data_IF_513172538475
#
_entry.id   IF_513172538475
#
_cell.length_a   1.000
_cell.length_b   1.000
_cell.length_c   1.000
_cell.angle_alpha   90.00
_cell.angle_beta   90.00
_cell.angle_gamma   90.00
#
_symmetry.space_group_name_H-M   'P 1'
#
loop_
_entity.id
_entity.type
_entity.pdbx_description
1 polymer ?
#
# COMPACT_ATOMS: atom_id res chain seq x y z
N UNK A 1 12.34 16.05 -1.03
CA UNK A 1 13.72 15.82 0.22
C UNK A 1 14.23 17.54 0.67
N UNK A 2 13.86 17.92 1.74
CA UNK A 2 13.75 19.40 2.30
C UNK A 2 15.27 19.29 3.17
N UNK A 3 15.80 20.72 3.00
CA UNK A 3 16.84 20.80 3.74
C UNK A 3 16.64 21.50 4.86
N UNK A 4 17.53 21.14 5.75
CA UNK A 4 17.66 21.54 7.48
C UNK A 4 18.55 22.92 7.21
N UNK A 5 17.84 23.85 8.15
CA UNK A 5 18.57 25.17 8.17
C UNK A 5 20.45 25.00 8.94
N UNK A 6 20.68 26.21 8.28
CA UNK A 6 22.30 26.21 8.96
C UNK A 6 22.30 26.79 9.96
N UNK A 7 23.04 26.21 10.99
CA UNK A 7 23.16 26.81 12.38
C UNK A 7 24.17 27.87 12.64
N UNK A 8 23.88 28.81 13.34
CA UNK A 8 24.33 30.07 13.44
C UNK A 8 25.59 30.49 14.07
N UNK A 9 26.42 31.14 13.85
CA UNK A 9 27.92 31.38 14.63
C UNK A 9 27.64 31.91 16.32
N UNK A 10 27.84 31.06 17.11
CA UNK A 10 28.01 31.33 18.79
C UNK A 10 29.43 32.19 18.62
N UNK A 11 29.28 33.39 20.21
CA UNK A 11 30.06 33.89 20.24
C UNK A 11 31.53 33.88 20.18
N UNK A 12 32.03 32.92 20.30
CA UNK A 12 33.64 32.28 20.39
C UNK A 12 34.18 32.10 18.96
N UNK A 13 33.75 32.50 17.92
CA UNK A 13 33.49 32.72 16.48
C UNK A 13 34.26 34.19 16.35
N UNK A 14 33.34 34.98 17.13
CA UNK A 14 33.69 36.86 16.85
C UNK A 14 34.74 37.18 18.07
N UNK A 15 35.51 36.00 18.25
CA UNK A 15 36.71 36.63 19.18
C UNK A 15 37.46 37.01 18.30
N UNK A 16 38.44 38.20 19.21
CA UNK A 16 39.24 38.96 18.48
C UNK A 16 40.35 39.47 19.42
N UNK A 17 41.32 40.03 19.26
CA UNK A 17 42.43 40.48 19.87
C UNK A 17 42.11 41.93 20.94
N UNK A 18 40.67 42.93 19.99
CA UNK A 18 40.82 44.18 20.92
C UNK A 18 39.15 43.77 21.94
N UNK A 19 38.71 42.11 21.21
CA UNK A 19 37.64 41.62 21.62
C UNK A 19 37.37 40.50 22.34
N UNK A 20 37.63 40.20 23.60
CA UNK A 20 37.97 38.49 23.72
C UNK A 20 36.90 37.91 24.34
N UNK A 21 35.87 38.58 24.50
CA UNK A 21 34.64 38.09 25.31
C UNK A 21 33.51 38.83 24.12
N UNK A 22 33.18 38.96 22.83
CA UNK A 22 32.09 39.31 22.60
C UNK A 22 30.60 38.98 22.87
N UNK A 23 29.44 39.46 23.39
CA UNK A 23 27.92 39.11 23.66
C UNK A 23 27.40 38.81 23.11
N UNK A 24 27.61 38.86 21.91
CA UNK A 24 26.54 38.23 20.54
C UNK A 24 27.22 36.88 20.07
N UNK A 25 26.33 36.36 19.05
CA UNK A 25 26.24 35.18 18.33
C UNK A 25 25.67 35.80 17.06
N UNK A 26 25.63 34.83 15.56
CA UNK A 26 24.77 35.03 14.63
C UNK A 26 23.67 34.30 14.79
N UNK A 27 22.48 34.27 14.84
CA UNK A 27 21.27 33.41 14.71
C UNK A 27 21.38 32.07 13.45
N UNK A 28 20.81 30.78 13.75
CA UNK A 28 21.00 30.06 12.41
C UNK A 28 19.93 30.43 11.42
N UNK A 29 19.84 29.95 10.16
CA UNK A 29 18.89 29.97 9.58
C UNK A 29 17.91 28.90 9.35
N UNK A 30 16.76 29.09 9.19
CA UNK A 30 15.68 28.55 9.80
C UNK A 30 15.58 27.56 8.60
N UNK A 31 15.03 26.03 8.67
CA UNK A 31 14.80 24.92 7.61
C UNK A 31 13.68 24.77 6.81
N UNK A 32 13.78 24.41 5.89
CA UNK A 32 12.58 24.80 5.11
C UNK A 32 11.14 23.60 5.71
N UNK A 33 9.84 23.96 5.98
CA UNK A 33 8.76 23.41 6.44
C UNK A 33 7.85 22.98 5.17
N UNK A 34 7.81 21.85 4.88
CA UNK A 34 6.78 21.39 3.71
C UNK A 34 5.51 20.52 4.39
N UNK A 35 4.58 20.69 3.93
CA UNK A 35 3.32 19.86 4.28
C UNK A 35 3.14 18.88 3.52
N UNK A 36 3.68 18.10 3.61
CA UNK A 36 3.31 16.43 2.20
C UNK A 36 2.17 15.25 2.83
N UNK A 37 1.61 14.89 1.98
CA UNK A 37 0.75 13.53 2.03
C UNK A 37 1.25 12.29 1.51
N UNK A 38 1.47 11.53 2.46
CA UNK A 38 1.94 9.97 2.14
C UNK A 38 0.63 9.28 1.54
N UNK A 39 1.49 8.52 0.24
CA UNK A 39 -0.05 7.66 -0.24
C UNK A 39 0.69 6.08 0.08
N UNK A 40 0.59 5.46 0.55
CA UNK A 40 0.93 4.26 0.59
C UNK A 40 0.33 3.07 -0.64
N UNK A 41 1.19 2.43 -1.07
CA UNK A 41 0.73 2.20 -2.66
C UNK A 41 0.42 0.78 -2.56
N UNK A 42 1.03 0.25 -1.43
CA UNK A 42 0.86 -1.45 -1.13
C UNK A 42 -0.56 -1.68 -0.63
N UNK A 43 -1.45 -2.39 -1.06
CA UNK A 43 -2.94 -3.05 -0.64
C UNK A 43 -2.67 -4.11 -0.04
N UNK A 44 -2.37 -5.42 -0.13
CA UNK A 44 -1.93 -6.60 0.22
C UNK A 44 -0.42 -7.32 0.02
N UNK A 45 0.17 -8.08 0.75
CA UNK A 45 0.93 -9.11 0.35
C UNK A 45 0.20 -10.35 -0.87
N UNK A 46 -0.78 -10.71 -0.64
CA UNK A 46 -1.67 -11.80 -1.51
C UNK A 46 -2.74 -10.83 -1.86
N UNK A 47 -3.48 -11.08 -3.31
CA UNK A 47 -4.09 -10.60 -3.80
C UNK A 47 -5.22 -12.10 -4.45
N UNK A 48 -6.69 -12.51 -3.68
CA UNK A 48 -7.08 -13.18 -4.12
C UNK A 48 -7.81 -12.78 -5.34
N UNK A 49 -7.25 -13.21 -6.99
CA UNK A 49 -7.95 -13.51 -7.79
C UNK A 49 -8.89 -14.70 -8.33
N UNK A 50 -10.17 -14.40 -8.88
CA UNK A 50 -10.82 -15.51 -9.34
C UNK A 50 -12.01 -15.07 -9.91
N UNK A 51 -12.79 -15.57 -10.41
CA UNK A 51 -14.55 -15.44 -10.89
C UNK A 51 -15.38 -15.47 -9.84
N UNK A 52 -16.39 -14.76 -9.75
CA UNK A 52 -17.45 -14.28 -8.51
C UNK A 52 -17.97 -15.85 -8.13
N UNK A 53 -18.17 -16.60 -6.75
CA UNK A 53 -18.03 -17.18 -6.29
C UNK A 53 -17.41 -18.23 -6.19
N UNK A 54 -15.96 -18.21 -7.13
CA UNK A 54 -15.04 -19.01 -6.81
C UNK A 54 -14.37 -19.48 -5.67
N UNK A 55 -15.08 -19.09 -3.77
CA UNK A 55 -15.02 -18.93 -2.71
C UNK A 55 -13.50 -18.20 -2.47
N UNK A 56 -13.22 -16.90 -2.97
CA UNK A 56 -12.37 -15.94 -2.78
C UNK A 56 -12.48 -15.76 -0.95
N UNK A 57 -13.71 -14.96 -1.11
CA UNK A 57 -13.95 -14.91 0.33
C UNK A 57 -14.38 -15.63 1.35
N UNK A 58 -14.88 -17.18 1.41
CA UNK A 58 -14.51 -18.03 1.87
C UNK A 58 -13.01 -18.42 2.60
N UNK A 59 -12.20 -18.84 1.33
CA UNK A 59 -11.07 -18.65 1.60
C UNK A 59 -10.55 -18.21 2.93
N UNK A 60 -10.20 -16.48 2.27
CA UNK A 60 -10.41 -15.43 2.92
C UNK A 60 -10.78 -15.48 4.45
N UNK A 61 -12.29 -15.52 4.75
CA UNK A 61 -12.32 -16.01 6.37
C UNK A 61 -12.33 -16.98 6.93
N UNK A 62 -11.83 -18.09 6.56
CA UNK A 62 -11.04 -19.47 6.72
C UNK A 62 -9.49 -19.16 7.42
N UNK A 63 -8.76 -18.31 6.34
CA UNK A 63 -7.51 -18.48 6.52
C UNK A 63 -6.98 -17.29 7.72
N UNK A 64 -7.63 -16.55 7.62
CA UNK A 64 -7.97 -15.16 9.08
C UNK A 64 -8.29 -15.31 10.60
N UNK A 65 -6.95 -15.12 11.16
CA UNK A 65 -7.49 -14.95 12.72
C UNK A 65 -8.53 -14.06 13.39
N UNK A 66 -8.99 -13.14 12.54
CA UNK A 66 -10.27 -12.38 12.65
C UNK A 66 -10.81 -11.76 11.74
N UNK A 67 -11.70 -11.44 11.89
CA UNK A 67 -13.07 -11.12 10.89
C UNK A 67 -12.76 -10.42 10.38
N UNK A 68 -12.45 -10.69 8.39
CA UNK A 68 -12.24 -9.87 7.01
C UNK A 68 -12.43 -8.40 7.94
N UNK A 69 -11.70 -7.47 7.33
CA UNK A 69 -12.10 -5.93 7.46
C UNK A 69 -12.17 -5.16 6.33
N UNK A 70 -13.69 -4.27 5.82
CA UNK A 70 -13.57 -3.66 4.57
C UNK A 70 -12.85 -2.60 4.64
N UNK A 71 -12.21 -2.55 3.61
CA UNK A 71 -11.27 -1.15 3.76
C UNK A 71 -11.50 -0.22 2.47
N UNK A 72 -11.67 0.91 3.19
CA UNK A 72 -11.92 2.32 2.89
C UNK A 72 -10.93 2.80 2.20
N UNK A 73 -10.58 2.71 0.98
CA UNK A 73 -9.38 3.68 -0.03
C UNK A 73 -10.43 4.97 -0.37
N UNK A 74 -10.17 5.84 -0.22
CA UNK A 74 -10.51 6.83 -1.50
C UNK A 74 -10.21 6.71 -3.06
N UNK A 75 -9.57 5.81 -3.48
CA UNK A 75 -9.25 5.60 -4.53
C UNK A 75 -9.90 4.56 -5.37
N UNK A 76 -10.89 3.70 -4.52
CA UNK A 76 -11.37 2.55 -4.85
C UNK A 76 -12.96 2.65 -5.22
N UNK A 77 -12.99 2.13 -6.22
CA UNK A 77 -14.81 1.59 -6.55
C UNK A 77 -15.30 0.85 -6.07
N UNK A 78 -14.51 -0.32 -5.95
CA UNK A 78 -14.61 -1.15 -4.84
C UNK A 78 -13.77 -1.88 -3.76
N UNK A 79 -14.23 -1.93 -2.76
CA UNK A 79 -13.78 -2.10 -1.14
C UNK A 79 -13.21 -3.13 -1.60
N UNK A 80 -11.86 -3.48 -1.30
CA UNK A 80 -11.29 -5.14 -0.95
C UNK A 80 -11.44 -5.21 0.87
N UNK A 81 -11.93 -6.86 0.52
CA UNK A 81 -11.79 -7.31 1.90
C UNK A 81 -10.25 -7.60 2.36
N UNK A 82 -10.05 -7.10 3.46
CA UNK A 82 -8.38 -7.39 4.06
C UNK A 82 -8.51 -8.41 5.24
N UNK A 83 -7.82 -9.08 5.32
CA UNK A 83 -7.68 -10.56 6.13
C UNK A 83 -5.94 -10.23 6.22
N UNK A 84 -5.85 -10.51 8.01
CA UNK A 84 -4.52 -10.78 7.95
C UNK A 84 -4.19 -12.19 8.13
N UNK A 85 -3.42 -13.48 7.85
CA UNK A 85 -2.83 -14.56 7.87
C UNK A 85 -1.91 -14.46 8.85
N UNK A 86 -1.93 -14.98 9.96
CA UNK A 86 -1.28 -15.83 10.62
C UNK A 86 0.06 -16.89 10.06
N UNK A 87 1.20 -17.38 10.16
CA UNK A 87 1.51 -18.65 9.89
C UNK A 87 3.04 -18.53 11.09
N UNK A 88 4.08 -19.98 10.77
CA UNK A 88 5.11 -20.00 11.56
C UNK A 88 5.66 -18.77 12.05
N UNK A 89 6.28 -18.82 13.59
CA UNK A 89 6.96 -18.46 14.00
C UNK A 89 6.28 -16.71 14.29
N UNK A 90 5.49 -16.54 14.70
CA UNK A 90 3.93 -15.12 14.91
C UNK A 90 4.59 -14.16 13.74
N UNK A 91 4.61 -14.72 12.56
CA UNK A 91 5.18 -13.67 11.34
C UNK A 91 3.39 -13.85 10.87
N UNK A 92 3.28 -12.46 10.15
CA UNK A 92 1.67 -12.28 9.43
C UNK A 92 1.98 -11.89 8.18
N UNK A 93 0.83 -11.90 7.22
CA UNK A 93 0.60 -11.20 5.92
C UNK A 93 -0.52 -10.88 5.69
N UNK A 94 -0.53 -9.87 4.90
CA UNK A 94 -1.98 -9.33 4.64
C UNK A 94 -2.62 -10.09 3.13
N UNK A 95 -3.61 -10.55 3.55
CA UNK A 95 -4.57 -11.35 1.94
C UNK A 95 -5.69 -10.22 2.14
N UNK A 96 -5.75 -9.50 0.74
CA UNK A 96 -6.93 -8.86 -0.11
C UNK A 96 -7.94 -9.87 -1.18
N UNK A 97 -8.96 -9.50 -0.83
CA UNK A 97 -10.08 -10.31 -1.37
C UNK A 97 -10.10 -8.85 -2.40
N UNK A 98 -10.23 -9.30 -3.89
CA UNK A 98 -10.05 -8.07 -4.42
C UNK A 98 -11.76 -8.30 -5.65
N UNK A 99 -12.92 -7.70 -5.03
CA UNK A 99 -14.17 -8.16 -5.89
C UNK A 99 -14.04 -7.66 -7.30
N UNK A 100 -14.64 -8.97 -7.93
CA UNK A 100 -15.26 -8.35 -9.32
C UNK A 100 -14.31 -8.60 -10.24
N UNK A 101 -13.96 -10.34 -10.59
CA UNK A 101 -13.61 -10.16 -12.39
C UNK A 101 -14.86 -10.46 -12.76
N UNK A 102 -15.70 -9.35 -13.29
CA UNK A 102 -16.91 -9.49 -14.00
C UNK A 102 -16.52 -9.89 -15.27
N UNK A 103 -17.34 -10.94 -15.85
CA UNK A 103 -17.68 -11.56 -17.13
C UNK A 103 -17.81 -10.09 -17.71
N UNK A 104 -16.86 -9.29 -19.10
CA UNK A 104 -17.13 -8.41 -19.66
C UNK A 104 -15.98 -7.30 -19.25
N UNK A 105 -14.85 -7.23 -18.14
CA UNK A 105 -14.09 -6.80 -18.30
C UNK A 105 -12.51 -6.48 -19.35
N UNK A 106 -12.53 -7.44 -20.13
CA UNK A 106 -12.23 -7.90 -21.90
C UNK A 106 -13.03 -7.22 -22.41
N UNK A 107 -14.29 -6.52 -22.20
CA UNK A 107 -14.99 -5.92 -23.31
C UNK A 107 -15.47 -4.62 -23.10
N UNK A 108 -14.16 -3.60 -22.62
CA UNK A 108 -13.76 -2.53 -22.79
C UNK A 108 -14.73 -1.08 -21.66
N UNK A 109 -16.15 -2.20 -21.00
CA UNK A 109 -16.43 -1.80 -20.16
C UNK A 109 -16.27 -1.03 -18.65
N UNK A 110 -14.88 0.06 -18.72
CA UNK A 110 -14.83 0.95 -18.13
C UNK A 110 -14.03 0.40 -16.31
N UNK A 111 -14.62 -0.83 -16.12
CA UNK A 111 -14.37 -1.01 -14.78
C UNK A 111 -12.17 -1.63 -14.75
N UNK A 112 -12.14 -1.82 -15.86
CA UNK A 112 -10.72 -2.99 -16.38
C UNK A 112 -9.72 -1.89 -15.79
N UNK A 113 -9.75 -0.98 -15.55
CA UNK A 113 -8.29 0.23 -15.28
C UNK A 113 -8.42 0.16 -13.81
N UNK A 114 -9.32 0.07 -13.28
CA UNK A 114 -9.29 0.39 -11.83
C UNK A 114 -9.12 -0.62 -11.25
N UNK A 115 -9.20 -2.07 -11.94
CA UNK A 115 -8.88 -3.47 -11.63
C UNK A 115 -7.58 -3.68 -11.20
N UNK A 116 -7.04 -3.52 -12.76
CA UNK A 116 -5.65 -3.47 -12.78
C UNK A 116 -4.67 -2.74 -11.39
N UNK A 117 -5.05 -1.36 -11.44
CA UNK A 117 -4.52 -0.93 -10.05
C UNK A 117 -4.49 -1.46 -8.56
N UNK A 118 -5.14 -2.37 -8.34
CA UNK A 118 -5.43 -2.89 -7.57
C UNK A 118 -4.81 -4.37 -7.30
N UNK A 119 -4.42 -5.08 -8.38
CA UNK A 119 -3.24 -6.17 -9.01
C UNK A 119 -2.33 -5.64 -8.76
N UNK A 120 -1.86 -4.46 -9.40
CA UNK A 120 -0.42 -4.19 -9.33
C UNK A 120 0.39 -4.07 -7.75
N UNK A 121 -0.70 -3.46 -6.66
CA UNK A 121 -0.32 -3.02 -5.62
C UNK A 121 -0.20 -4.63 -4.42
N UNK A 122 -0.19 -5.97 -5.03
CA UNK A 122 0.11 -6.58 -4.33
C UNK A 122 1.19 -7.62 -4.80
N UNK A 123 2.00 -8.09 -3.71
CA UNK A 123 3.06 -8.48 -4.12
C UNK A 123 3.19 -9.83 -4.53
N UNK A 124 1.89 -10.61 -4.06
CA UNK A 124 2.03 -12.18 -5.25
C UNK A 124 0.19 -12.26 -5.14
N UNK A 125 -0.22 -12.50 -6.17
CA UNK A 125 -1.54 -12.88 -7.00
C UNK A 125 -1.81 -14.51 -6.76
N UNK A 126 -2.91 -14.91 -5.97
CA UNK A 126 -3.33 -16.34 -6.01
C UNK A 126 -4.74 -16.59 -6.59
N UNK A 127 -4.75 -17.27 -7.75
CA UNK A 127 -5.85 -17.57 -8.82
C UNK A 127 -6.81 -18.81 -8.06
N UNK A 128 -7.96 -18.30 -7.62
CA UNK A 128 -9.11 -19.28 -8.01
C UNK A 128 -9.87 -19.86 -8.54
N UNK A 129 -9.60 -20.99 -8.66
CA UNK A 129 -10.61 -21.74 -9.85
C UNK A 129 -11.37 -22.78 -9.58
N UNK A 130 -12.65 -22.59 -9.56
CA UNK A 130 -14.14 -23.86 -8.97
C UNK A 130 -13.25 -25.01 -9.67
N UNK A 131 -13.34 -25.82 -8.95
CA UNK A 131 -12.79 -27.36 -9.46
C UNK A 131 -13.88 -28.36 -10.09
N UNK A 132 -15.40 -27.55 -10.21
CA UNK A 132 -15.79 -27.88 -11.44
C UNK A 132 -16.23 -27.47 -12.74
N UNK A 133 -14.92 -26.54 -13.06
CA UNK A 133 -15.39 -26.24 -14.22
C UNK A 133 -15.05 -27.14 -15.53
N UNK A 134 -14.86 -27.09 -16.51
CA UNK A 134 -14.81 -28.04 -17.67
C UNK A 134 -13.52 -27.56 -18.35
N UNK A 135 -12.45 -26.25 -17.86
CA UNK A 135 -11.86 -26.38 -18.60
C UNK A 135 -10.60 -25.25 -17.70
N UNK A 136 -9.94 -25.81 -17.28
CA UNK A 136 -9.25 -25.17 -16.35
C UNK A 136 -8.44 -24.26 -16.49
N UNK A 137 -7.56 -24.38 -18.23
CA UNK A 137 -6.43 -23.83 -18.54
C UNK A 137 -7.23 -22.82 -19.44
N UNK A 138 -8.56 -22.58 -19.72
CA UNK A 138 -9.36 -21.21 -20.62
C UNK A 138 -9.25 -20.10 -19.44
N UNK A 139 -9.72 -21.04 -18.45
CA UNK A 139 -10.58 -20.22 -17.57
C UNK A 139 -9.05 -19.33 -16.68
N UNK A 140 -8.22 -20.01 -16.48
CA UNK A 140 -6.86 -19.61 -16.47
C UNK A 140 -6.65 -18.23 -17.33
N UNK A 141 -6.11 -18.75 -18.41
CA UNK A 141 -5.23 -18.11 -19.17
C UNK A 141 -6.71 -16.57 -19.54
N UNK A 142 -7.97 -15.96 -19.38
CA UNK A 142 -8.57 -15.57 -19.28
C UNK A 142 -8.61 -14.73 -18.01
N UNK A 143 -7.79 -14.72 -16.86
CA UNK A 143 -7.64 -14.58 -15.64
C UNK A 143 -6.08 -13.72 -15.68
N UNK A 144 -5.45 -14.20 -16.57
CA UNK A 144 -4.02 -13.51 -16.55
C UNK A 144 -4.27 -12.88 -17.18
#
# INVERSE_FOLDING_TARGET
VMRGGLGGRGNWHFKSSTRQTPRYAQPGIEGETLQITLELKVLADVGLVGFPNAGKSTLLSVLTSAKPKIADYEFTTLKPNLGIVEYRNYQSFVMADIPGIIEGASEGKGLGHYFLRHIERNSILLFLIPADTKNLKKEFDILK
#
